data_IF_217853266122
#
_entry.id   IF_217853266122
#
_cell.length_a   1.000
_cell.length_b   1.000
_cell.length_c   1.000
_cell.angle_alpha   90.00
_cell.angle_beta   90.00
_cell.angle_gamma   90.00
#
_symmetry.space_group_name_H-M   'P 1'
#
loop_
_entity.id
_entity.type
_entity.pdbx_description
1 polymer ?
#
# COMPACT_ATOMS: atom_id res chain seq x y z
N UNK A 1 34.55 100.96 -56.12
CA UNK A 1 34.15 99.82 -55.67
C UNK A 1 33.87 98.55 -55.13
N UNK A 2 34.26 98.82 -53.82
CA UNK A 2 34.50 98.00 -52.89
C UNK A 2 33.36 97.48 -51.48
N UNK A 3 33.02 98.78 -51.27
CA UNK A 3 31.87 98.74 -50.09
C UNK A 3 30.36 98.64 -50.22
N UNK A 4 30.40 98.64 -51.34
CA UNK A 4 28.47 97.68 -51.62
C UNK A 4 28.69 96.60 -51.48
N UNK A 5 29.78 95.84 -51.57
CA UNK A 5 29.73 94.23 -51.76
C UNK A 5 29.79 93.44 -50.15
N UNK A 6 30.49 94.62 -49.41
CA UNK A 6 30.63 94.08 -47.64
C UNK A 6 29.39 94.65 -46.95
N UNK A 7 28.62 95.31 -47.21
CA UNK A 7 26.74 95.51 -46.95
C UNK A 7 26.04 94.10 -47.05
N UNK A 8 26.30 93.67 -48.55
CA UNK A 8 25.47 92.55 -48.80
C UNK A 8 25.86 91.64 -48.34
N UNK A 9 27.22 90.83 -48.15
CA UNK A 9 27.63 89.93 -47.01
C UNK A 9 26.89 89.98 -45.05
N UNK A 10 27.17 91.23 -45.25
CA UNK A 10 26.81 91.18 -43.84
C UNK A 10 24.89 91.27 -43.76
N UNK A 11 24.04 91.41 -44.74
CA UNK A 11 23.04 90.97 -44.97
C UNK A 11 22.62 89.62 -44.94
N UNK A 12 23.81 88.98 -45.65
CA UNK A 12 22.91 87.43 -45.77
C UNK A 12 23.36 86.70 -44.97
N UNK A 13 24.63 87.19 -43.85
CA UNK A 13 24.78 86.09 -42.66
C UNK A 13 23.59 86.40 -41.67
N UNK A 14 22.88 87.68 -41.67
CA UNK A 14 21.97 88.15 -40.41
C UNK A 14 21.23 87.54 -41.29
N UNK A 15 20.46 86.98 -42.21
CA UNK A 15 19.42 86.25 -42.78
C UNK A 15 19.68 84.61 -42.18
N UNK A 16 20.90 84.44 -42.62
CA UNK A 16 21.38 83.11 -42.37
C UNK A 16 21.62 82.40 -40.40
N UNK A 17 21.85 83.71 -40.07
CA UNK A 17 21.29 83.44 -38.78
C UNK A 17 20.38 83.10 -38.59
N UNK A 18 19.06 83.99 -38.83
CA UNK A 18 17.82 84.33 -38.08
C UNK A 18 17.27 82.62 -38.68
N UNK A 19 17.39 81.92 -40.01
CA UNK A 19 17.20 81.19 -40.57
C UNK A 19 17.40 79.67 -39.40
N UNK A 20 18.70 79.52 -38.81
CA UNK A 20 19.66 78.67 -38.02
C UNK A 20 18.96 78.61 -36.46
N UNK A 21 17.89 80.03 -36.09
CA UNK A 21 17.44 80.22 -34.77
C UNK A 21 16.10 79.76 -34.85
N UNK A 22 15.80 79.98 -36.06
CA UNK A 22 14.14 79.52 -36.61
C UNK A 22 14.06 78.00 -36.86
N UNK A 23 14.94 77.51 -37.31
CA UNK A 23 15.00 75.64 -37.34
C UNK A 23 15.75 75.08 -36.19
N UNK A 24 16.52 75.79 -35.24
CA UNK A 24 16.63 75.26 -33.99
C UNK A 24 15.23 75.57 -32.68
N UNK A 25 14.63 76.53 -33.11
CA UNK A 25 13.50 76.45 -32.32
C UNK A 25 12.16 75.28 -32.92
N UNK A 26 12.00 75.26 -34.18
CA UNK A 26 11.07 74.45 -34.47
C UNK A 26 11.59 72.85 -34.29
N UNK A 27 12.96 72.55 -33.93
CA UNK A 27 14.11 71.42 -33.92
C UNK A 27 13.21 71.40 -31.93
N UNK A 28 13.39 72.05 -31.85
CA UNK A 28 13.22 72.04 -29.92
C UNK A 28 11.65 71.81 -29.61
N UNK A 29 10.84 72.39 -30.68
CA UNK A 29 9.54 72.22 -30.58
C UNK A 29 8.86 71.19 -30.68
N UNK A 30 9.74 70.39 -32.22
CA UNK A 30 9.67 69.01 -32.62
C UNK A 30 10.10 68.00 -31.35
N UNK A 31 11.04 68.76 -30.88
CA UNK A 31 11.66 67.12 -29.60
C UNK A 31 10.97 67.48 -28.09
N UNK A 32 9.87 68.65 -27.88
CA UNK A 32 9.34 68.74 -26.81
C UNK A 32 7.71 68.42 -27.22
N UNK A 33 7.46 68.38 -28.20
CA UNK A 33 5.78 67.82 -28.93
C UNK A 33 5.96 66.06 -29.35
N UNK A 34 5.63 65.39 -27.66
CA UNK A 34 5.08 64.33 -27.97
C UNK A 34 6.14 62.65 -28.33
N UNK A 35 6.71 63.11 -26.58
CA UNK A 35 6.79 61.42 -26.01
C UNK A 35 5.15 61.33 -25.82
N UNK A 36 4.75 60.66 -26.84
CA UNK A 36 3.50 59.89 -27.05
C UNK A 36 3.99 58.52 -25.88
N UNK A 37 3.72 58.18 -24.70
CA UNK A 37 4.06 56.91 -24.11
C UNK A 37 2.73 55.80 -24.71
N UNK A 38 3.01 55.36 -25.74
CA UNK A 38 1.96 53.95 -25.82
C UNK A 38 2.66 53.04 -25.36
N UNK A 39 2.14 52.39 -24.19
CA UNK A 39 1.87 51.34 -23.46
C UNK A 39 2.15 50.31 -24.49
N UNK A 40 2.97 49.68 -25.25
CA UNK A 40 2.93 48.41 -26.36
C UNK A 40 2.16 47.19 -25.72
N UNK A 41 2.18 47.15 -24.13
CA UNK A 41 1.80 45.84 -23.93
C UNK A 41 1.42 45.68 -22.56
N UNK A 42 0.35 45.61 -22.38
CA UNK A 42 -0.26 45.42 -20.42
C UNK A 42 0.35 44.23 -20.19
N UNK A 43 0.96 44.53 -18.93
CA UNK A 43 1.84 43.45 -18.49
C UNK A 43 0.93 42.19 -18.55
N UNK A 44 1.01 40.58 -18.89
CA UNK A 44 0.29 39.52 -18.92
C UNK A 44 0.28 38.88 -17.31
N UNK A 45 -0.72 39.26 -16.96
CA UNK A 45 -0.88 38.38 -15.46
C UNK A 45 -1.07 36.96 -15.89
N UNK A 46 0.04 36.25 -14.67
CA UNK A 46 0.36 35.30 -14.83
C UNK A 46 -0.87 34.71 -14.54
N UNK A 47 -1.47 33.36 -15.80
CA UNK A 47 -2.58 32.82 -15.52
C UNK A 47 -2.92 31.59 -14.39
N UNK A 48 -1.83 31.69 -13.22
CA UNK A 48 -1.66 30.80 -12.41
C UNK A 48 -0.22 30.84 -11.82
N UNK A 49 -0.43 30.42 -10.25
CA UNK A 49 0.61 30.85 -9.22
C UNK A 49 2.06 30.54 -10.49
N UNK A 50 2.70 31.18 -10.24
CA UNK A 50 4.34 30.80 -10.99
C UNK A 50 5.42 30.08 -10.24
N UNK A 51 4.97 29.60 -8.48
CA UNK A 51 5.45 29.14 -7.58
C UNK A 51 4.86 29.18 -6.00
N UNK A 52 4.69 28.59 -5.02
CA UNK A 52 5.13 27.06 -5.73
C UNK A 52 3.36 26.10 -5.96
N UNK A 53 3.97 25.26 -6.75
CA UNK A 53 2.78 24.19 -7.19
C UNK A 53 2.06 23.24 -6.93
N UNK A 54 1.19 24.12 -5.73
CA UNK A 54 0.32 23.37 -4.68
C UNK A 54 -0.08 22.02 -4.82
N UNK A 55 -0.75 22.02 -6.02
CA UNK A 55 -0.93 20.57 -6.75
C UNK A 55 -0.47 19.47 -7.39
N UNK A 56 1.15 19.73 -7.65
CA UNK A 56 1.99 18.67 -7.74
C UNK A 56 2.53 18.82 -5.92
N UNK A 57 2.90 19.41 -5.50
CA UNK A 57 3.10 18.82 -4.26
C UNK A 57 2.67 17.72 -3.61
N UNK A 58 1.26 18.42 -3.49
CA UNK A 58 -0.05 17.32 -3.03
C UNK A 58 -0.20 15.90 -3.77
N UNK A 59 0.25 15.74 -5.06
CA UNK A 59 0.19 14.63 -6.10
C UNK A 59 1.14 13.95 -5.56
N UNK A 60 2.49 14.55 -5.42
CA UNK A 60 3.48 13.71 -5.11
C UNK A 60 3.36 13.13 -3.30
N UNK A 61 2.47 13.76 -2.57
CA UNK A 61 2.58 13.09 -1.18
C UNK A 61 1.24 12.16 -1.12
N UNK A 62 0.45 12.49 -2.18
CA UNK A 62 -0.40 10.89 -2.07
C UNK A 62 0.43 9.91 -2.80
N UNK A 63 0.72 10.30 -3.90
CA UNK A 63 2.03 8.93 -5.03
C UNK A 63 3.06 8.55 -3.83
N UNK A 64 3.35 8.95 -3.12
CA UNK A 64 4.49 8.71 -1.99
C UNK A 64 3.55 8.12 -0.68
N UNK A 65 3.04 8.45 -0.02
CA UNK A 65 1.67 7.94 0.83
C UNK A 65 1.35 6.46 0.00
N UNK A 66 0.91 6.10 -0.87
CA UNK A 66 0.69 5.00 -1.77
C UNK A 66 1.84 4.07 -1.68
N UNK A 67 3.09 4.67 -2.16
CA UNK A 67 3.66 3.84 -2.56
C UNK A 67 4.71 3.42 -1.17
N UNK A 68 4.74 3.87 0.16
CA UNK A 68 4.83 3.77 1.34
C UNK A 68 3.89 3.04 2.16
N UNK A 69 2.68 3.30 1.97
CA UNK A 69 1.79 2.55 2.45
C UNK A 69 1.94 0.80 1.68
N UNK A 70 1.80 0.80 0.28
CA UNK A 70 1.60 -0.77 0.41
C UNK A 70 3.21 -1.32 0.16
N UNK A 71 4.76 -0.50 0.44
CA UNK A 71 5.51 -1.00 0.70
C UNK A 71 5.75 -1.92 2.26
N UNK A 72 5.00 -1.15 3.05
CA UNK A 72 4.53 -1.42 4.58
C UNK A 72 3.57 -2.53 4.29
N UNK A 73 2.59 -2.31 4.01
CA UNK A 73 1.69 -3.43 4.00
C UNK A 73 2.37 -5.14 3.44
N UNK A 74 3.19 -5.10 2.19
CA UNK A 74 4.05 -6.06 1.75
C UNK A 74 5.12 -6.31 2.53
N UNK A 75 5.54 -5.59 3.66
CA UNK A 75 6.54 -6.07 4.58
C UNK A 75 5.51 -6.69 5.60
N UNK A 76 4.42 -6.34 6.23
CA UNK A 76 3.78 -7.06 7.02
C UNK A 76 3.37 -7.97 6.76
N UNK A 77 2.74 -8.16 5.69
CA UNK A 77 2.41 -9.15 5.04
C UNK A 77 3.34 -10.42 5.26
N UNK A 78 4.79 -10.08 4.68
CA UNK A 78 5.78 -10.92 4.45
C UNK A 78 6.51 -11.82 6.04
N UNK A 79 5.87 -10.68 6.86
CA UNK A 79 6.39 -11.10 8.43
C UNK A 79 5.13 -12.20 8.71
N UNK A 80 4.23 -12.02 8.10
CA UNK A 80 3.39 -13.25 8.78
C UNK A 80 3.29 -14.71 8.05
N UNK A 81 4.07 -15.37 8.93
CA UNK A 81 4.27 -16.74 8.79
C UNK A 81 3.65 -17.44 9.27
N UNK A 82 2.10 -17.40 8.56
CA UNK A 82 0.97 -18.13 8.50
C UNK A 82 1.29 -19.34 7.02
N UNK A 83 1.42 -20.13 7.38
CA UNK A 83 1.08 -21.69 6.38
C UNK A 83 -0.15 -21.81 6.42
N UNK A 84 -0.45 -21.00 4.93
CA UNK A 84 -1.98 -20.74 4.28
C UNK A 84 -2.42 -22.34 3.72
N UNK A 85 -1.50 -22.77 3.00
CA UNK A 85 -1.79 -23.81 2.20
C UNK A 85 -1.04 -25.41 2.48
N UNK A 86 -0.90 -26.06 2.08
CA UNK A 86 -0.95 -27.80 2.41
C UNK A 86 0.79 -27.90 1.66
N UNK A 87 0.86 -26.92 0.33
CA UNK A 87 1.90 -27.36 -0.41
C UNK A 87 2.91 -26.55 -0.12
N UNK A 88 2.71 -25.52 0.54
CA UNK A 88 3.48 -24.24 1.04
C UNK A 88 4.14 -25.04 2.75
N UNK A 89 3.55 -26.16 3.29
CA UNK A 89 3.75 -26.92 4.35
C UNK A 89 5.05 -28.11 3.84
N UNK A 90 4.88 -28.80 2.64
CA UNK A 90 5.43 -29.67 1.96
C UNK A 90 6.57 -29.36 1.25
N UNK A 91 6.67 -28.15 1.51
CA UNK A 91 7.66 -27.11 0.47
C UNK A 91 9.52 -26.71 1.69
N UNK A 92 8.80 -26.88 2.90
CA UNK A 92 9.59 -26.45 4.09
C UNK A 92 9.74 -27.80 4.60
N UNK A 93 8.91 -28.83 4.62
CA UNK A 93 8.76 -29.79 5.42
C UNK A 93 8.93 -31.10 4.83
N UNK A 94 9.81 -32.32 5.26
CA UNK A 94 10.01 -33.61 4.43
C UNK A 94 8.74 -34.60 5.16
N UNK A 95 7.75 -33.88 5.93
CA UNK A 95 7.05 -35.00 6.82
C UNK A 95 5.69 -35.02 5.96
N UNK A 96 5.20 -36.11 6.24
CA UNK A 96 4.17 -36.35 5.32
C UNK A 96 3.14 -35.98 6.00
N UNK A 97 1.84 -35.03 5.37
CA UNK A 97 1.06 -34.65 5.39
C UNK A 97 -0.33 -35.53 5.94
N UNK A 98 -0.54 -35.68 7.44
CA UNK A 98 -1.48 -36.95 7.75
C UNK A 98 -3.10 -36.14 7.26
N UNK A 99 -3.36 -34.88 7.69
CA UNK A 99 -4.75 -34.52 7.11
C UNK A 99 -4.77 -33.05 7.64
N UNK A 100 -6.06 -32.30 7.00
CA UNK A 100 -6.21 -30.84 7.21
C UNK A 100 -7.81 -30.92 7.99
N UNK A 101 -7.37 -30.03 9.04
CA UNK A 101 -8.60 -30.18 9.74
C UNK A 101 -8.97 -28.73 9.89
N UNK A 102 -10.82 -28.49 9.23
CA UNK A 102 -10.88 -27.73 9.28
C UNK A 102 -11.24 -26.59 10.17
N UNK A 103 -11.34 -24.87 10.38
CA UNK A 103 -11.55 -24.62 11.46
C UNK A 103 -13.06 -24.44 11.90
N UNK A 104 -13.27 -24.75 12.88
CA UNK A 104 -14.59 -24.91 13.43
C UNK A 104 -15.14 -23.43 13.74
N UNK A 105 -15.93 -22.77 13.20
CA UNK A 105 -16.11 -21.42 13.38
C UNK A 105 -16.78 -21.30 14.52
N UNK A 106 -16.19 -20.54 15.59
CA UNK A 106 -16.71 -20.12 16.91
C UNK A 106 -17.74 -19.25 16.08
N UNK A 107 -18.97 -19.55 16.01
CA UNK A 107 -20.09 -19.07 15.97
C UNK A 107 -20.60 -18.46 17.27
N UNK A 108 -19.83 -17.17 17.47
CA UNK A 108 -20.40 -16.60 19.01
C UNK A 108 -18.89 -15.71 19.34
N UNK A 109 -19.27 -14.37 19.51
CA UNK A 109 -18.22 -13.48 19.82
C UNK A 109 -17.95 -13.93 21.08
N UNK A 110 -16.44 -13.07 21.42
CA UNK A 110 -15.71 -13.35 22.62
C UNK A 110 -16.44 -13.73 23.60
N UNK A 111 -16.37 -14.89 24.29
CA UNK A 111 -17.00 -15.72 25.85
C UNK A 111 -18.45 -16.68 25.26
N UNK A 112 -18.55 -16.68 23.94
CA UNK A 112 -19.17 -18.34 24.04
C UNK A 112 -18.25 -19.77 24.16
N UNK A 113 -18.19 -19.88 25.45
CA UNK A 113 -17.49 -21.30 25.84
C UNK A 113 -18.44 -22.41 24.25
N UNK A 114 -17.63 -23.30 23.59
CA UNK A 114 -18.45 -23.85 22.55
C UNK A 114 -19.10 -25.13 23.26
N UNK A 115 -20.58 -24.66 22.77
CA UNK A 115 -21.73 -25.21 23.09
C UNK A 115 -21.12 -26.88 23.01
N UNK A 116 -20.38 -27.32 22.48
CA UNK A 116 -20.00 -28.56 22.28
C UNK A 116 -18.66 -28.61 21.58
N UNK A 117 -17.41 -28.60 21.98
CA UNK A 117 -16.34 -29.03 21.26
C UNK A 117 -15.72 -30.38 20.53
N UNK A 118 -16.54 -30.88 20.74
CA UNK A 118 -16.79 -32.30 20.58
C UNK A 118 -17.52 -32.70 19.21
N UNK A 119 -16.98 -32.21 17.79
CA UNK A 119 -18.06 -32.05 16.98
C UNK A 119 -18.22 -33.53 16.65
N UNK A 120 -17.55 -34.72 16.97
CA UNK A 120 -17.93 -36.36 16.22
C UNK A 120 -18.65 -36.56 17.00
N UNK A 121 -19.04 -36.01 18.44
CA UNK A 121 -20.32 -36.54 18.84
C UNK A 121 -21.39 -35.37 18.38
N UNK A 122 -21.55 -33.94 18.40
CA UNK A 122 -22.41 -33.10 18.70
C UNK A 122 -22.58 -33.15 17.05
N UNK A 123 -22.29 -33.23 16.21
CA UNK A 123 -22.44 -32.89 14.59
C UNK A 123 -21.61 -33.88 14.34
N UNK A 124 -22.50 -35.88 13.71
CA UNK A 124 -21.69 -36.41 12.99
C UNK A 124 -21.36 -36.34 11.70
N UNK A 125 -22.52 -35.94 11.08
CA UNK A 125 -23.06 -35.18 9.33
C UNK A 125 -21.70 -33.94 9.36
N UNK A 126 -21.18 -33.30 10.00
CA UNK A 126 -20.46 -32.07 10.04
C UNK A 126 -19.64 -32.77 9.34
N UNK A 127 -18.69 -31.71 8.68
CA UNK A 127 -17.86 -31.80 7.66
C UNK A 127 -16.51 -31.82 8.36
N UNK A 128 -16.29 -31.34 9.38
CA UNK A 128 -15.40 -31.14 10.55
C UNK A 128 -15.38 -32.26 11.14
N UNK A 129 -16.26 -33.52 11.63
CA UNK A 129 -16.47 -34.86 11.79
C UNK A 129 -15.72 -35.99 11.02
N UNK A 130 -15.87 -35.89 9.49
CA UNK A 130 -15.54 -36.48 8.41
C UNK A 130 -14.03 -36.35 8.11
N UNK A 131 -13.50 -34.92 8.12
CA UNK A 131 -12.53 -34.97 8.13
C UNK A 131 -11.80 -35.83 9.50
N UNK A 132 -12.04 -35.71 10.98
CA UNK A 132 -11.87 -36.61 11.65
C UNK A 132 -11.81 -38.30 11.38
N UNK A 133 -12.68 -38.37 10.92
CA UNK A 133 -13.05 -39.86 10.46
C UNK A 133 -12.02 -40.43 9.60
N UNK A 134 -11.72 -39.38 8.49
CA UNK A 134 -10.73 -39.90 7.48
C UNK A 134 -9.01 -39.46 8.58
N UNK A 135 -8.99 -38.92 8.83
CA UNK A 135 -7.69 -38.67 10.07
C UNK A 135 -7.81 -39.93 10.96
N UNK A 136 -8.53 -40.45 11.38
CA UNK A 136 -8.42 -41.77 12.18
C UNK A 136 -8.00 -42.87 11.27
N UNK A 137 -8.85 -43.63 10.58
CA UNK A 137 -8.67 -44.14 8.97
C UNK A 137 -7.07 -44.09 8.39
N UNK A 138 -6.71 -43.03 8.27
CA UNK A 138 -4.97 -42.82 8.05
C UNK A 138 -4.21 -43.14 8.91
N UNK A 139 -4.65 -42.83 9.95
CA UNK A 139 -3.81 -43.06 11.42
C UNK A 139 -3.60 -44.05 11.33
N UNK A 140 -4.45 -45.01 11.23
CA UNK A 140 -4.73 -46.69 11.37
C UNK A 140 -4.05 -47.15 10.24
N UNK A 141 -3.84 -46.89 9.11
CA UNK A 141 -3.10 -47.65 8.07
C UNK A 141 -2.05 -47.06 8.26
N UNK A 142 -1.14 -46.32 8.85
CA UNK A 142 0.01 -45.98 8.76
C UNK A 142 0.63 -46.72 9.85
N UNK A 143 -0.36 -46.61 11.05
CA UNK A 143 -0.01 -47.79 12.06
C UNK A 143 -0.02 -49.34 12.07
N UNK A 144 -0.75 -49.73 10.90
CA UNK A 144 -1.23 -51.52 10.58
C UNK A 144 0.08 -51.92 10.12
N UNK A 145 1.47 -51.39 9.64
CA UNK A 145 2.45 -52.00 9.38
C UNK A 145 3.46 -52.20 10.97
N UNK A 146 2.85 -51.78 12.30
CA UNK A 146 3.66 -51.18 13.43
C UNK A 146 2.93 -51.73 14.50
N UNK A 147 4.15 -52.37 15.22
CA UNK A 147 3.31 -52.99 16.60
C UNK A 147 3.12 -51.34 17.78
N UNK A 148 2.97 -50.29 16.78
CA UNK A 148 2.36 -48.75 17.46
C UNK A 148 1.38 -48.68 17.87
N UNK A 149 1.55 -48.83 19.24
CA UNK A 149 -0.44 -48.89 20.21
C UNK A 149 -0.18 -47.32 21.26
N UNK A 150 0.50 -46.70 20.87
CA UNK A 150 0.84 -44.77 21.17
C UNK A 150 1.26 -43.88 20.57
N UNK A 151 0.29 -43.46 20.66
CA UNK A 151 0.05 -41.98 19.29
C UNK A 151 0.48 -40.56 20.05
N UNK A 152 1.33 -40.18 19.87
CA UNK A 152 1.23 -38.42 20.78
C UNK A 152 0.59 -37.75 20.00
N UNK A 153 0.37 -36.38 20.12
CA UNK A 153 0.06 -35.27 19.53
C UNK A 153 0.63 -34.06 20.16
N UNK A 154 1.67 -33.23 19.32
CA UNK A 154 2.18 -32.37 19.93
C UNK A 154 1.65 -31.12 18.86
N UNK A 155 1.94 -29.46 19.10
CA UNK A 155 1.81 -28.82 18.41
C UNK A 155 3.00 -27.59 18.54
N UNK A 156 3.25 -26.91 17.01
CA UNK A 156 4.46 -26.15 17.20
C UNK A 156 4.15 -25.21 18.26
N UNK A 157 3.22 -24.51 18.81
CA UNK A 157 2.94 -23.30 19.40
C UNK A 157 1.71 -23.70 20.40
N UNK A 158 1.85 -22.82 21.36
CA UNK A 158 0.22 -22.76 22.21
C UNK A 158 -1.00 -22.28 21.26
N UNK A 159 -1.62 -22.60 21.92
CA UNK A 159 -3.21 -22.95 21.21
C UNK A 159 -3.73 -23.11 20.15
N UNK A 160 -2.73 -24.27 19.17
CA UNK A 160 -3.17 -24.56 17.93
C UNK A 160 -4.12 -25.64 17.96
N UNK A 161 -4.83 -25.49 19.00
CA UNK A 161 -5.75 -26.73 18.98
C UNK A 161 -5.50 -27.96 19.32
N UNK A 162 -4.12 -28.83 19.77
CA UNK A 162 -3.79 -29.90 19.90
C UNK A 162 -4.67 -30.52 21.18
N UNK A 163 -5.32 -29.74 21.91
CA UNK A 163 -6.07 -30.57 22.81
C UNK A 163 -7.72 -30.65 22.50
N UNK A 164 -7.87 -30.08 21.40
CA UNK A 164 -9.23 -30.75 20.98
C UNK A 164 -9.14 -31.67 19.30
N UNK A 165 -8.52 -31.20 19.33
CA UNK A 165 -8.00 -31.93 18.04
C UNK A 165 -7.71 -33.77 18.85
N UNK A 166 -7.03 -33.94 19.90
CA UNK A 166 -6.99 -35.11 20.97
C UNK A 166 -7.98 -35.70 20.64
N UNK A 167 -9.07 -34.47 21.49
CA UNK A 167 -10.23 -35.26 21.94
C UNK A 167 -10.96 -35.79 20.84
N UNK A 168 -10.92 -35.06 19.67
CA UNK A 168 -11.99 -35.45 18.66
C UNK A 168 -11.45 -36.69 18.04
N UNK A 169 -10.38 -36.87 17.26
CA UNK A 169 -9.88 -37.68 17.23
C UNK A 169 -9.93 -39.31 18.00
N UNK A 170 -9.43 -38.69 19.57
CA UNK A 170 -9.95 -40.19 20.31
C UNK A 170 -11.23 -40.64 20.18
N UNK A 171 -12.11 -39.70 20.20
CA UNK A 171 -13.36 -39.71 19.93
C UNK A 171 -13.99 -40.84 18.19
N UNK A 172 -13.42 -40.03 17.39
CA UNK A 172 -13.41 -40.53 15.79
C UNK A 172 -12.68 -42.20 15.95
N UNK A 173 -11.73 -42.21 16.44
CA UNK A 173 -10.83 -44.02 16.79
C UNK A 173 -11.69 -44.97 17.27
N UNK A 174 -12.38 -44.25 18.38
CA UNK A 174 -13.64 -45.16 19.23
C UNK A 174 -14.79 -45.33 18.52
N UNK A 175 -15.46 -44.66 17.68
CA UNK A 175 -16.17 -44.72 16.99
C UNK A 175 -16.20 -45.44 15.65
N UNK A 176 -15.40 -45.45 15.09
CA UNK A 176 -14.96 -45.96 13.92
C UNK A 176 -14.20 -47.51 13.86
N UNK A 177 -13.65 -47.65 14.81
CA UNK A 177 -12.97 -48.94 15.14
C UNK A 177 -13.57 -49.56 16.55
N UNK A 178 -13.45 -50.60 16.90
CA UNK A 178 -13.84 -51.54 17.85
C UNK A 178 -12.84 -52.26 18.58
N UNK A 179 -12.23 -51.01 19.07
CA UNK A 179 -10.80 -51.10 20.17
C UNK A 179 -10.83 -50.03 20.99
N UNK A 180 -10.46 -50.54 22.14
CA UNK A 180 -10.23 -49.32 23.07
C UNK A 180 -9.41 -48.78 23.51
N UNK A 181 -9.59 -46.98 23.29
CA UNK A 181 -9.00 -45.89 22.87
C UNK A 181 -9.07 -45.61 24.52
N UNK A 182 -7.34 -45.00 24.91
CA UNK A 182 -7.07 -44.00 26.22
C UNK A 182 -6.55 -42.70 25.81
N UNK A 183 -7.35 -41.93 25.90
CA UNK A 183 -6.43 -40.37 25.58
C UNK A 183 -6.08 -40.14 26.98
N UNK A 184 -4.30 -40.06 27.10
CA UNK A 184 -3.92 -39.50 28.58
C UNK A 184 -4.07 -37.77 28.28
N UNK A 185 -4.13 -37.03 28.69
CA UNK A 185 -3.44 -35.74 29.35
C UNK A 185 -2.15 -35.58 29.51
N UNK A 186 -0.66 -35.05 28.64
CA UNK A 186 0.00 -35.23 29.42
C UNK A 186 0.71 -33.82 30.08
N UNK A 187 -0.07 -32.80 29.18
CA UNK A 187 0.06 -31.67 29.41
C UNK A 187 0.14 -31.24 30.94
N UNK A 188 0.89 -31.02 31.84
CA UNK A 188 1.07 -30.63 33.46
C UNK A 188 1.41 -29.40 33.59
N UNK A 189 1.66 -29.08 32.30
CA UNK A 189 2.28 -27.86 32.73
C UNK A 189 1.36 -26.22 32.55
N UNK A 190 0.44 -26.33 32.05
CA UNK A 190 -1.04 -25.59 31.83
C UNK A 190 -1.86 -25.78 33.11
#
# INVERSE_FOLDING_TARGET
MNREYDVGEKQLHALLDRQLDAKLAKGLEKADSGVAFAIVEPAGLPAGPYSPQRARLILMGIAAGIGMGLALAFVLEQNDTTFGTVDDFQAFSTLPVVGVIPSIPNKGGKKSKLKNPIVTITDPESVAAEQYRILAMKLLQLCAGSDTQVVTLTSAAGGEGKSLTAINLAMALALTTDRKVLLVDADMRR
#
